data_IF_510796889570
#
_entry.id   IF_510796889570
#
_cell.length_a   1.000
_cell.length_b   1.000
_cell.length_c   1.000
_cell.angle_alpha   90.00
_cell.angle_beta   90.00
_cell.angle_gamma   90.00
#
_symmetry.space_group_name_H-M   'P 1'
#
loop_
_entity.id
_entity.type
_entity.pdbx_description
1 polymer ?
#
# COMPACT_ATOMS: atom_id res chain seq x y z
N UNK A 1 19.57 7.67 -1.25
CA UNK A 1 18.66 7.13 -2.06
C UNK A 1 17.67 7.87 -2.76
N UNK A 2 17.03 7.41 -3.99
CA UNK A 2 15.82 9.11 -5.03
C UNK A 2 14.61 8.37 -3.87
N UNK A 3 14.24 9.58 -3.89
CA UNK A 3 12.70 9.43 -3.02
C UNK A 3 11.52 9.23 -3.85
N UNK A 4 11.67 8.47 -5.30
CA UNK A 4 10.74 8.04 -5.52
C UNK A 4 11.00 6.45 -5.07
N UNK A 5 12.35 6.48 -5.05
CA UNK A 5 12.43 4.78 -4.57
C UNK A 5 12.30 4.74 -3.35
N UNK A 6 12.35 5.68 -2.65
CA UNK A 6 11.62 5.36 -1.14
C UNK A 6 10.28 4.86 -0.85
N UNK A 7 9.45 5.70 -1.36
CA UNK A 7 7.76 5.78 -1.92
C UNK A 7 7.74 4.38 -2.11
N UNK A 8 8.15 4.04 -2.93
CA UNK A 8 7.68 2.34 -3.93
C UNK A 8 8.10 1.34 -2.87
N UNK A 9 8.66 1.48 -2.50
CA UNK A 9 9.53 0.85 -0.79
C UNK A 9 8.26 0.72 0.21
N UNK A 10 8.09 2.16 0.29
CA UNK A 10 6.76 2.07 1.66
C UNK A 10 5.74 1.14 1.47
N UNK A 11 5.44 1.67 -0.27
CA UNK A 11 4.25 0.76 -0.70
C UNK A 11 4.27 -0.72 -1.01
N UNK A 12 5.30 -1.50 -0.94
CA UNK A 12 5.97 -2.31 -1.01
C UNK A 12 5.63 -2.93 0.06
N UNK A 13 6.39 -2.88 0.52
CA UNK A 13 6.08 -3.03 2.78
C UNK A 13 4.69 -3.40 2.87
N UNK A 14 4.10 -2.05 2.57
CA UNK A 14 2.55 -2.21 2.47
C UNK A 14 1.97 -3.40 2.06
N UNK A 15 2.00 -3.15 0.90
CA UNK A 15 1.30 -4.66 0.05
C UNK A 15 1.64 -5.84 0.81
N UNK A 16 3.31 -6.45 1.25
CA UNK A 16 3.82 -7.89 1.67
C UNK A 16 2.87 -7.15 3.18
N UNK A 17 3.19 -6.49 4.31
CA UNK A 17 2.17 -6.53 5.79
C UNK A 17 0.62 -7.19 4.98
N UNK A 18 -0.13 -6.40 4.19
CA UNK A 18 -1.50 -6.68 4.14
C UNK A 18 -1.14 -8.22 3.49
N UNK A 19 -0.78 -8.51 2.59
CA UNK A 19 -1.01 -10.15 1.77
C UNK A 19 -0.73 -10.85 3.66
N UNK A 20 0.21 -10.39 4.54
CA UNK A 20 0.11 -11.20 5.41
C UNK A 20 -1.33 -11.20 6.77
N UNK A 21 -1.60 -10.22 6.69
CA UNK A 21 -2.50 -9.39 7.27
C UNK A 21 -3.61 -10.66 6.83
N UNK A 22 -4.12 -10.66 5.29
CA UNK A 22 -5.01 -11.48 4.73
C UNK A 22 -4.99 -12.41 5.00
N UNK A 23 -3.52 -13.57 4.99
CA UNK A 23 -3.53 -15.09 4.83
C UNK A 23 -3.62 -15.41 6.67
N UNK A 24 -3.22 -14.41 7.49
CA UNK A 24 -3.43 -14.87 8.98
C UNK A 24 -5.12 -14.98 9.30
N UNK A 25 -5.65 -13.67 8.79
CA UNK A 25 -7.22 -13.52 9.01
C UNK A 25 -8.32 -14.69 8.49
N UNK A 26 -7.48 -15.38 7.21
CA UNK A 26 -8.01 -16.53 6.05
C UNK A 26 -7.81 -17.71 6.96
N UNK A 27 -6.80 -18.03 7.71
CA UNK A 27 -7.03 -18.89 8.70
C UNK A 27 -7.07 -18.92 9.98
N UNK A 28 -8.12 -17.92 10.78
CA UNK A 28 -9.03 -17.58 11.61
C UNK A 28 -8.05 -16.83 12.76
N UNK A 29 -6.58 -16.55 12.41
CA UNK A 29 -5.65 -15.57 13.67
C UNK A 29 -6.10 -14.27 13.65
N UNK A 30 -6.46 -13.33 14.28
CA UNK A 30 -6.65 -12.06 14.74
C UNK A 30 -5.04 -11.60 14.23
N UNK A 31 -5.08 -10.27 13.35
CA UNK A 31 -4.24 -9.93 12.51
C UNK A 31 -4.43 -8.46 13.08
N UNK A 32 -4.96 -7.54 14.20
CA UNK A 32 -5.10 -6.46 14.56
C UNK A 32 -3.60 -5.66 14.24
N UNK A 33 -2.73 -6.42 15.23
CA UNK A 33 -1.42 -6.23 16.12
C UNK A 33 -0.28 -6.04 14.81
N UNK A 34 -0.66 -5.79 13.46
CA UNK A 34 -0.11 -5.86 12.04
C UNK A 34 0.03 -5.01 11.25
N UNK A 35 -1.60 -4.36 11.82
CA UNK A 35 -2.24 -3.13 10.68
C UNK A 35 -1.38 -1.98 10.84
N UNK A 36 -0.38 -1.25 9.87
CA UNK A 36 0.40 -0.27 10.33
C UNK A 36 -0.14 1.39 9.36
N UNK A 37 0.45 2.51 10.28
CA UNK A 37 0.07 3.85 9.56
C UNK A 37 0.72 3.98 8.67
N UNK A 38 1.22 3.04 7.88
CA UNK A 38 2.21 3.30 6.12
C UNK A 38 1.36 4.08 4.98
N UNK A 39 0.29 4.19 4.66
CA UNK A 39 -0.51 4.99 3.85
C UNK A 39 -0.49 6.82 4.60
N UNK A 40 -0.52 7.23 6.34
CA UNK A 40 -0.03 8.58 5.94
C UNK A 40 1.57 8.88 5.98
N UNK A 41 2.00 8.11 6.09
CA UNK A 41 3.59 8.00 5.69
C UNK A 41 3.75 8.27 4.19
N UNK A 42 2.98 7.30 3.31
CA UNK A 42 3.32 7.42 1.91
C UNK A 42 2.79 8.79 1.36
N UNK A 43 1.49 9.23 2.25
CA UNK A 43 0.77 10.59 1.51
C UNK A 43 1.42 11.76 1.88
N UNK A 44 1.99 12.16 3.32
CA UNK A 44 3.14 13.07 3.33
C UNK A 44 4.50 12.97 2.75
N UNK A 45 4.86 11.80 2.42
CA UNK A 45 6.38 11.56 1.70
C UNK A 45 6.05 12.09 -0.41
N UNK A 46 4.71 11.35 -0.81
CA UNK A 46 4.50 12.02 -1.62
C UNK A 46 3.97 14.15 -1.78
N UNK A 47 3.88 13.85 -0.75
CA UNK A 47 3.04 16.14 -1.05
C UNK A 47 1.80 16.02 -0.74
N UNK A 48 0.83 14.70 -0.06
CA UNK A 48 -0.71 14.90 -0.24
C UNK A 48 -1.22 15.81 0.85
N UNK A 49 -1.32 17.06 1.00
CA UNK A 49 -1.54 17.65 2.00
C UNK A 49 -2.97 16.91 2.85
N UNK A 50 -2.88 17.43 3.87
CA UNK A 50 -3.89 16.63 5.05
C UNK A 50 -5.10 17.20 4.64
N UNK A 51 -5.88 18.06 4.31
CA UNK A 51 -6.85 18.52 2.93
C UNK A 51 -7.36 17.69 2.12
N UNK A 52 -6.28 17.34 1.29
CA UNK A 52 -6.52 16.67 -0.12
C UNK A 52 -6.64 14.81 1.01
N UNK A 53 -6.52 14.47 1.73
CA UNK A 53 -6.21 13.13 2.35
C UNK A 53 -7.78 12.70 2.77
N UNK A 54 -8.56 12.69 1.36
CA UNK A 54 -10.34 12.47 1.95
C UNK A 54 -10.69 11.18 2.39
N UNK A 55 -11.22 10.50 2.62
CA UNK A 55 -11.87 9.39 3.45
C UNK A 55 -11.89 8.58 1.69
N UNK A 56 -12.54 9.01 0.39
CA UNK A 56 -12.27 8.60 -1.16
C UNK A 56 -10.82 8.04 -1.28
N UNK A 57 -9.85 9.08 -1.30
CA UNK A 57 -8.73 8.62 -1.36
C UNK A 57 -8.15 7.67 -0.92
N UNK A 58 -8.17 7.49 0.53
CA UNK A 58 -8.32 6.10 1.58
C UNK A 58 -8.66 4.92 0.86
N UNK A 59 -10.11 5.23 0.76
CA UNK A 59 -10.66 3.82 0.39
C UNK A 59 -10.16 3.74 -1.03
N UNK A 60 -10.01 4.58 -2.02
CA UNK A 60 -9.20 3.70 -3.48
C UNK A 60 -7.86 3.51 -3.19
N UNK A 61 -7.08 3.53 -2.52
CA UNK A 61 -5.72 3.70 -1.96
C UNK A 61 -5.97 1.56 -0.78
N UNK A 62 -6.95 1.52 -0.24
CA UNK A 62 -6.86 0.71 0.33
C UNK A 62 -7.58 -0.59 -0.65
N UNK A 63 -8.15 0.00 -1.70
CA UNK A 63 -8.76 -1.04 -2.69
C UNK A 63 -7.52 -1.57 -3.80
N UNK A 64 -6.87 -0.83 -3.91
CA UNK A 64 -5.84 -1.49 -4.81
C UNK A 64 -4.85 -2.02 -3.70
N UNK A 65 -4.74 -1.78 -2.50
CA UNK A 65 -3.69 -2.39 -1.42
C UNK A 65 -4.61 -3.68 -1.09
N UNK A 66 -5.43 -4.13 -1.52
CA UNK A 66 -6.32 -5.46 -1.08
C UNK A 66 -6.22 -5.98 -2.41
N UNK A 67 -5.71 -5.62 -3.41
CA UNK A 67 -5.45 -6.60 -4.75
C UNK A 67 -4.17 -7.73 -4.52
N UNK A 68 -3.43 -7.54 -3.89
CA UNK A 68 -2.33 -7.95 -3.14
C UNK A 68 -2.82 -9.58 -2.85
N UNK A 69 -4.00 -9.65 -2.12
CA UNK A 69 -4.73 -10.84 -2.12
C UNK A 69 -4.63 -11.95 -2.93
N UNK A 70 -4.59 -11.68 -4.05
CA UNK A 70 -4.62 -12.28 -5.06
C UNK A 70 -3.11 -12.20 -6.07
N UNK A 71 -2.13 -12.10 -5.49
CA UNK A 71 -0.91 -11.83 -6.02
C UNK A 71 -0.13 -13.26 -5.31
N UNK A 72 0.92 -13.55 -6.05
CA UNK A 72 2.07 -14.36 -5.59
C UNK A 72 2.79 -13.54 -5.45
N UNK A 73 3.45 -13.40 -4.03
CA UNK A 73 4.69 -12.44 -4.26
C UNK A 73 6.08 -13.18 -4.08
N UNK A 74 6.28 -14.22 -4.62
CA UNK A 74 7.32 -15.01 -4.81
C UNK A 74 7.56 -15.38 -6.39
N UNK A 75 6.47 -14.44 -6.85
CA UNK A 75 6.47 -14.41 -8.46
C UNK A 75 7.39 -12.90 -8.82
N UNK A 76 8.53 -12.47 -9.22
CA UNK A 76 9.52 -11.54 -9.43
C UNK A 76 8.41 -10.33 -10.27
N UNK A 77 8.43 -9.53 -9.95
CA UNK A 77 8.16 -8.20 -10.24
C UNK A 77 6.36 -7.68 -9.99
N UNK A 78 5.61 -8.65 -9.86
CA UNK A 78 4.12 -8.50 -9.54
C UNK A 78 3.65 -7.70 -8.31
N UNK A 79 4.67 -7.73 -7.29
CA UNK A 79 4.60 -6.69 -6.16
C UNK A 79 5.19 -5.43 -6.96
N UNK A 80 5.82 -4.98 -7.35
CA UNK A 80 6.78 -3.76 -8.10
C UNK A 80 5.88 -3.17 -8.93
N UNK A 81 4.69 -4.46 -10.08
CA UNK A 81 3.73 -3.76 -10.76
C UNK A 81 2.79 -2.85 -9.95
N UNK A 82 2.38 -3.74 -8.88
CA UNK A 82 1.23 -3.08 -8.34
C UNK A 82 1.82 -1.98 -7.26
N UNK A 83 2.75 -2.15 -6.87
CA UNK A 83 3.23 -0.76 -6.28
C UNK A 83 3.69 0.82 -7.02
N UNK A 84 4.14 0.42 -8.42
CA UNK A 84 3.82 1.32 -9.68
C UNK A 84 2.79 2.02 -10.02
N UNK A 85 1.57 0.93 -9.83
CA UNK A 85 -0.11 1.58 -10.35
C UNK A 85 -0.16 2.52 -9.45
N UNK A 86 -0.19 2.10 -7.64
CA UNK A 86 -0.43 2.86 -6.83
C UNK A 86 0.22 4.19 -6.89
N UNK A 87 1.54 3.60 -7.19
CA UNK A 87 2.55 5.54 -6.63
C UNK A 87 1.84 6.31 -8.26
N UNK A 88 1.60 5.58 -8.82
CA UNK A 88 0.95 6.84 -10.32
C UNK A 88 -0.46 7.28 -9.91
N UNK A 89 -1.09 6.35 -9.65
CA UNK A 89 -2.52 6.54 -8.91
C UNK A 89 -2.58 7.79 -7.56
N UNK A 90 -1.35 7.75 -6.90
CA UNK A 90 -1.24 8.92 -5.71
C UNK A 90 -0.72 10.59 -6.26
N UNK A 91 0.25 10.09 -7.29
CA UNK A 91 1.05 11.11 -8.36
C UNK A 91 -0.22 12.11 -8.80
N UNK A 92 -1.03 11.23 -9.43
CA UNK A 92 -2.15 11.72 -10.26
C UNK A 92 -3.17 12.79 -9.50
N UNK A 93 -2.71 12.75 -7.97
CA UNK A 93 -3.93 13.04 -6.76
C UNK A 93 -3.12 14.20 -5.68
N UNK A 94 -2.00 15.03 -6.16
CA UNK A 94 -1.09 15.67 -6.11
C UNK A 94 -1.91 17.04 -6.07
#
# INVERSE_FOLDING_TARGET
MDKRRQILTLIENELTNSKLIFTLQNIGIEAGGYITDTSHVVFVQIGIRKENRTEELYKKYFDLIKQVQYLDLQVKGEKSRLALKIYGFLIANI
#
